data_IF_907515599634
#
_entry.id   IF_907515599634
#
_cell.length_a   1.000
_cell.length_b   1.000
_cell.length_c   1.000
_cell.angle_alpha   90.00
_cell.angle_beta   90.00
_cell.angle_gamma   90.00
#
_symmetry.space_group_name_H-M   'P 1'
#
loop_
_entity.id
_entity.type
_entity.pdbx_description
1 polymer ?
#
# COMPACT_ATOMS: atom_id res chain seq x y z
N UNK A 1 33.91 29.87 -13.60
CA UNK A 1 32.88 29.46 -13.50
C UNK A 1 32.70 28.92 -12.12
N UNK A 2 31.91 29.06 -11.41
CA UNK A 2 31.70 28.41 -9.97
C UNK A 2 30.66 27.49 -9.66
N UNK A 3 30.92 26.41 -9.65
CA UNK A 3 30.00 25.08 -8.96
C UNK A 3 29.29 25.56 -8.14
N UNK A 4 28.28 26.11 -7.83
CA UNK A 4 27.39 26.03 -6.29
C UNK A 4 27.07 24.71 -6.51
N UNK A 5 27.46 23.39 -5.11
CA UNK A 5 27.02 22.53 -4.45
C UNK A 5 26.36 22.92 -3.60
N UNK A 6 25.02 22.79 -4.12
CA UNK A 6 23.71 22.55 -3.41
C UNK A 6 23.70 21.68 -1.88
N UNK A 7 23.86 22.27 -0.97
CA UNK A 7 23.56 21.25 0.12
C UNK A 7 22.38 21.34 0.77
N UNK A 8 22.28 19.81 1.24
CA UNK A 8 20.61 19.94 1.62
C UNK A 8 20.59 20.11 3.00
N UNK A 9 20.09 20.94 3.63
CA UNK A 9 20.29 21.88 4.74
C UNK A 9 19.22 20.84 5.94
N UNK A 10 19.40 19.21 5.94
CA UNK A 10 19.23 18.77 6.67
C UNK A 10 20.32 17.41 6.98
N UNK A 11 21.26 18.07 7.36
CA UNK A 11 22.15 17.38 8.62
C UNK A 11 21.61 16.66 9.87
N UNK A 12 22.23 15.12 10.10
CA UNK A 12 21.54 14.67 11.19
C UNK A 12 21.42 14.92 12.49
N UNK A 13 22.16 16.45 12.66
CA UNK A 13 21.95 17.22 13.69
C UNK A 13 20.46 17.89 14.31
N UNK A 14 19.77 18.45 13.11
CA UNK A 14 18.35 18.88 13.63
C UNK A 14 17.41 17.93 14.08
N UNK A 15 17.40 17.27 14.64
CA UNK A 15 16.76 16.20 14.93
C UNK A 15 16.56 15.98 16.38
N UNK A 16 17.90 16.46 16.76
CA UNK A 16 18.17 16.35 18.05
C UNK A 16 18.16 17.93 19.78
N UNK A 17 18.10 18.91 18.44
CA UNK A 17 17.77 20.30 19.54
C UNK A 17 16.54 20.90 19.09
N UNK A 18 15.47 20.34 18.14
CA UNK A 18 14.00 21.02 18.35
C UNK A 18 12.69 20.03 18.57
N UNK A 19 12.80 19.47 20.16
CA UNK A 19 12.06 19.05 20.88
C UNK A 19 10.66 20.44 20.75
N UNK A 20 10.72 21.46 19.89
CA UNK A 20 9.84 22.72 20.20
C UNK A 20 8.60 22.48 19.51
N UNK A 21 7.71 22.05 19.90
CA UNK A 21 5.97 21.60 19.58
C UNK A 21 5.73 23.17 18.94
N UNK A 22 6.25 23.22 17.25
CA UNK A 22 4.91 24.13 16.82
C UNK A 22 5.41 24.01 14.78
N UNK A 23 4.84 23.32 14.60
CA UNK A 23 4.45 24.14 12.99
C UNK A 23 2.80 24.01 12.78
N UNK A 24 2.02 25.32 13.38
CA UNK A 24 1.04 25.45 12.93
C UNK A 24 0.28 25.39 11.37
N UNK A 25 -0.70 24.63 11.24
CA UNK A 25 -1.42 25.31 9.67
C UNK A 25 -2.35 26.02 10.01
N UNK A 26 -2.36 27.17 9.12
CA UNK A 26 -2.74 28.52 8.90
C UNK A 26 -4.18 28.28 8.97
N UNK A 27 -4.93 27.38 9.15
CA UNK A 27 -5.98 27.20 8.71
C UNK A 27 -6.81 26.71 10.02
N UNK A 28 -6.87 27.46 11.03
CA UNK A 28 -7.51 27.77 12.38
C UNK A 28 -8.17 26.26 12.77
N UNK A 29 -8.21 24.99 12.18
CA UNK A 29 -8.63 23.98 12.96
C UNK A 29 -7.89 22.96 14.00
N UNK A 30 -7.52 23.82 15.31
CA UNK A 30 -6.74 22.93 15.99
C UNK A 30 -7.18 22.11 16.21
N UNK A 31 -6.44 20.39 16.28
CA UNK A 31 -6.62 19.08 16.42
C UNK A 31 -6.63 19.28 17.85
N UNK A 32 -7.77 18.44 18.68
CA UNK A 32 -7.71 18.12 19.66
C UNK A 32 -6.96 17.58 20.26
N UNK A 33 -5.83 18.72 21.36
CA UNK A 33 -4.92 18.48 21.41
C UNK A 33 -5.08 16.95 22.31
N UNK A 34 -4.48 16.22 22.10
CA UNK A 34 -3.87 14.86 23.23
C UNK A 34 -2.63 15.49 24.11
N UNK A 35 -3.07 14.85 25.13
CA UNK A 35 -1.96 15.19 26.27
C UNK A 35 -0.97 14.31 25.74
N UNK A 36 -0.08 14.50 25.12
CA UNK A 36 1.15 13.00 25.13
C UNK A 36 2.47 13.40 26.36
N UNK A 37 1.96 13.69 27.01
CA UNK A 37 2.70 13.93 28.46
C UNK A 37 2.53 12.71 28.99
N UNK A 38 3.32 12.04 29.73
CA UNK A 38 3.23 10.82 30.45
C UNK A 38 2.12 10.85 31.53
N UNK A 39 1.23 11.96 32.02
CA UNK A 39 -0.04 11.95 33.04
C UNK A 39 -1.31 11.67 31.74
N UNK A 40 -0.68 12.06 30.34
CA UNK A 40 -1.94 12.03 29.82
C UNK A 40 -2.10 10.75 28.69
N UNK A 41 -0.90 9.60 29.18
CA UNK A 41 -0.38 8.69 28.57
C UNK A 41 -1.04 7.42 29.39
N UNK A 42 -1.07 7.60 31.24
CA UNK A 42 -0.87 6.52 31.87
C UNK A 42 -2.66 6.76 32.17
N UNK A 43 -3.72 7.70 31.86
CA UNK A 43 -4.96 7.72 31.95
C UNK A 43 -5.54 7.07 30.69
N UNK A 44 -4.92 6.75 29.60
CA UNK A 44 -5.19 6.34 28.18
C UNK A 44 -6.12 5.09 27.58
N UNK A 45 -7.10 4.31 27.88
CA UNK A 45 -7.76 3.09 27.55
C UNK A 45 -7.56 2.97 26.04
N UNK A 46 -7.27 1.75 25.77
CA UNK A 46 -7.20 0.28 24.72
C UNK A 46 -8.70 1.33 23.86
N UNK A 47 -9.42 1.57 24.44
CA UNK A 47 -11.00 1.75 23.45
C UNK A 47 -11.07 2.97 22.90
N UNK A 48 -9.58 3.72 23.14
CA UNK A 48 -9.69 5.59 22.84
C UNK A 48 -8.65 5.32 21.34
N UNK A 49 -7.91 4.18 21.11
CA UNK A 49 -7.15 3.76 19.92
C UNK A 49 -7.94 3.69 18.98
N UNK A 50 -9.16 3.26 19.26
CA UNK A 50 -10.00 3.21 17.65
C UNK A 50 -11.02 4.40 17.63
N UNK A 51 -10.96 5.48 18.21
CA UNK A 51 -11.56 6.80 17.57
C UNK A 51 -10.51 8.00 17.39
N UNK A 52 -9.15 7.30 17.95
CA UNK A 52 -7.75 8.83 17.30
C UNK A 52 -7.48 8.69 15.81
N UNK A 53 -7.27 9.89 15.66
CA UNK A 53 -7.07 9.70 13.94
C UNK A 53 -6.09 9.05 13.95
N UNK A 54 -6.06 8.51 12.46
CA UNK A 54 -4.71 7.92 12.39
C UNK A 54 -3.31 8.63 12.24
N UNK A 55 -3.45 9.52 11.82
CA UNK A 55 -2.11 10.66 11.95
C UNK A 55 -1.42 10.61 13.10
N UNK A 56 -2.24 11.15 14.13
CA UNK A 56 -2.10 11.12 15.28
C UNK A 56 -1.92 9.51 16.23
N UNK A 57 -2.66 8.49 15.33
CA UNK A 57 -1.87 7.09 16.13
C UNK A 57 -0.75 6.72 15.89
N UNK A 58 -0.09 7.07 14.69
CA UNK A 58 1.22 7.02 14.53
C UNK A 58 1.93 7.93 14.84
N UNK A 59 1.78 9.14 15.37
CA UNK A 59 2.91 9.80 16.36
C UNK A 59 2.97 9.64 17.78
N UNK A 60 1.45 8.84 18.30
CA UNK A 60 1.98 8.53 19.70
C UNK A 60 2.54 7.30 19.34
N UNK A 61 2.52 6.35 18.42
CA UNK A 61 3.48 5.43 18.34
C UNK A 61 4.94 5.68 18.26
N UNK A 62 5.17 6.82 17.91
CA UNK A 62 6.74 7.36 17.58
C UNK A 62 6.97 7.57 19.58
N UNK A 63 6.17 8.58 20.09
CA UNK A 63 6.20 9.16 21.19
C UNK A 63 6.29 8.05 21.89
N UNK A 64 5.99 6.81 22.20
CA UNK A 64 5.76 5.50 23.40
C UNK A 64 6.93 4.78 23.07
N UNK A 65 7.40 4.86 22.07
CA UNK A 65 8.51 3.67 21.62
C UNK A 65 10.01 4.61 22.48
N UNK A 66 9.58 5.96 22.32
CA UNK A 66 10.81 6.77 23.02
C UNK A 66 10.58 6.81 24.75
N UNK A 67 9.72 6.26 24.96
CA UNK A 67 9.82 6.57 26.85
C UNK A 67 8.55 5.47 27.59
N UNK A 68 7.95 4.68 27.09
CA UNK A 68 6.21 4.27 27.55
C UNK A 68 6.24 3.12 27.24
N UNK A 69 6.53 1.79 27.77
CA UNK A 69 6.69 0.65 27.77
C UNK A 69 5.45 -0.06 27.82
N UNK A 70 4.51 0.15 28.10
CA UNK A 70 3.67 -0.42 28.78
C UNK A 70 2.43 -0.30 27.39
N UNK A 71 1.84 0.77 26.78
CA UNK A 71 0.62 0.71 25.65
C UNK A 71 1.82 0.76 24.38
N UNK A 72 3.22 -0.05 24.48
CA UNK A 72 3.51 0.43 22.69
C UNK A 72 2.91 -1.07 22.46
N UNK A 73 2.22 -2.52 22.48
CA UNK A 73 1.86 -3.16 21.78
C UNK A 73 0.14 -3.13 21.34
N UNK A 74 0.00 -2.34 22.29
CA UNK A 74 -1.66 -1.78 22.41
C UNK A 74 -1.46 -0.41 21.18
N UNK A 75 -0.47 -0.10 20.74
CA UNK A 75 -0.54 1.09 20.31
C UNK A 75 -0.25 0.58 18.40
N UNK A 76 0.72 -0.25 18.65
CA UNK A 76 1.49 -0.93 17.29
C UNK A 76 0.31 -1.88 16.58
N UNK A 77 -0.81 -2.17 17.31
CA UNK A 77 -1.60 -3.61 17.04
C UNK A 77 -3.01 -2.25 16.57
N UNK A 78 -3.44 -0.99 16.87
CA UNK A 78 -4.14 -0.22 16.50
C UNK A 78 -3.14 0.17 14.77
N UNK A 79 -2.19 0.51 15.32
CA UNK A 79 -1.53 1.19 13.80
C UNK A 79 -1.45 0.32 12.58
N UNK A 80 -1.18 -1.17 13.09
CA UNK A 80 -1.65 -2.22 11.94
C UNK A 80 -3.11 -2.37 11.79
N UNK A 81 -3.81 -2.66 12.53
CA UNK A 81 -4.96 -2.31 12.02
C UNK A 81 -5.71 -1.53 11.27
N UNK A 82 -5.20 -0.43 11.49
CA UNK A 82 -5.32 0.76 10.28
C UNK A 82 -4.30 1.65 9.46
N UNK A 83 -3.23 0.48 9.23
CA UNK A 83 -2.17 0.58 8.15
C UNK A 83 -2.95 1.30 6.76
N UNK A 84 -4.08 0.53 6.11
CA UNK A 84 -4.67 1.76 5.45
C UNK A 84 -4.91 2.70 5.10
N UNK A 85 -5.19 3.38 6.14
CA UNK A 85 -5.67 4.81 6.66
C UNK A 85 -4.77 6.19 6.31
N UNK A 86 -3.48 5.35 7.05
CA UNK A 86 -2.36 6.49 6.62
C UNK A 86 -0.77 5.21 6.05
N UNK A 87 -1.11 4.69 5.33
CA UNK A 87 -0.26 3.92 5.12
C UNK A 87 1.79 4.51 5.20
N UNK A 88 1.52 5.11 4.48
CA UNK A 88 3.18 5.77 4.27
C UNK A 88 3.84 5.94 5.83
N UNK A 89 2.79 6.82 6.38
CA UNK A 89 3.30 7.22 7.65
C UNK A 89 3.66 5.80 8.43
N UNK A 90 2.79 4.95 8.38
CA UNK A 90 2.31 3.60 8.99
C UNK A 90 3.52 3.13 8.61
N UNK A 91 4.14 2.79 7.84
CA UNK A 91 5.44 1.97 6.99
C UNK A 91 6.73 2.72 7.41
N UNK A 92 6.81 4.05 7.23
CA UNK A 92 7.70 4.74 7.89
C UNK A 92 8.16 4.29 9.54
N UNK A 93 7.15 4.38 10.24
CA UNK A 93 6.81 4.47 11.91
C UNK A 93 7.61 2.78 11.80
N UNK A 94 7.16 1.82 10.95
CA UNK A 94 7.64 0.38 11.10
C UNK A 94 8.65 0.03 11.26
N UNK A 95 9.70 0.83 9.81
CA UNK A 95 10.69 0.78 9.35
C UNK A 95 11.83 1.70 10.36
N UNK A 96 10.88 2.88 11.13
CA UNK A 96 12.06 3.65 11.93
C UNK A 96 12.30 2.49 12.88
N UNK A 97 11.58 1.70 13.71
CA UNK A 97 11.27 1.07 15.06
C UNK A 97 11.44 -0.48 14.74
N UNK A 98 11.63 -1.17 13.32
CA UNK A 98 11.78 -2.65 13.16
C UNK A 98 10.62 -3.49 13.14
N UNK A 99 9.29 -2.75 13.16
CA UNK A 99 8.16 -3.56 13.56
C UNK A 99 7.77 -3.96 11.86
N UNK A 100 8.40 -5.00 11.53
CA UNK A 100 8.31 -5.55 10.17
C UNK A 100 6.95 -5.95 9.84
N UNK A 101 6.22 -6.90 10.66
CA UNK A 101 4.69 -7.21 10.70
C UNK A 101 4.10 -6.36 10.53
N UNK A 102 4.13 -4.95 11.07
CA UNK A 102 3.95 -3.67 10.65
C UNK A 102 3.59 -2.77 9.38
N UNK A 103 4.79 -3.47 8.93
CA UNK A 103 5.79 -2.73 7.71
C UNK A 103 4.88 -3.45 6.08
N UNK A 104 4.91 -4.89 7.09
CA UNK A 104 3.80 -5.87 5.91
C UNK A 104 2.27 -5.33 5.67
N UNK A 105 2.24 -4.75 6.90
CA UNK A 105 0.65 -4.73 6.79
C UNK A 105 0.43 -3.49 5.78
N UNK A 106 1.50 -2.52 5.83
CA UNK A 106 1.19 -1.12 4.95
C UNK A 106 1.62 -1.07 3.76
N UNK A 107 2.88 -2.00 3.56
CA UNK A 107 3.36 -2.06 2.28
C UNK A 107 2.45 -2.19 1.01
N UNK A 108 1.42 -3.40 1.10
CA UNK A 108 0.73 -3.03 0.32
C UNK A 108 -0.19 -1.95 -0.47
N UNK A 109 -0.79 -1.29 0.82
CA UNK A 109 -1.45 0.12 0.56
C UNK A 109 -0.63 1.62 0.32
N UNK A 110 0.87 1.72 0.02
CA UNK A 110 1.42 2.26 -0.20
C UNK A 110 1.89 2.18 -2.13
N UNK A 111 1.48 0.99 -2.68
CA UNK A 111 2.15 0.69 -3.94
C UNK A 111 0.94 1.73 -5.00
N UNK A 112 -0.39 2.15 -4.82
CA UNK A 112 -1.28 2.81 -5.33
C UNK A 112 -0.77 4.25 -4.87
N UNK A 113 0.14 4.86 -3.65
CA UNK A 113 0.25 6.13 -3.42
C UNK A 113 2.22 6.70 -3.94
N UNK A 114 1.64 7.30 -4.68
CA UNK A 114 3.02 8.27 -4.79
C UNK A 114 3.38 8.70 -3.57
N UNK A 115 4.64 8.68 -3.03
CA UNK A 115 4.87 9.37 -1.70
C UNK A 115 4.97 11.04 -1.66
N UNK A 116 4.29 11.37 -0.92
CA UNK A 116 4.62 12.80 -1.39
C UNK A 116 6.28 13.51 -0.73
N UNK A 117 6.10 14.85 -1.18
CA UNK A 117 7.49 15.45 -0.42
C UNK A 117 7.88 14.96 0.94
N UNK A 118 6.68 15.21 1.77
CA UNK A 118 6.72 14.66 3.20
C UNK A 118 6.76 13.51 3.85
N UNK A 119 6.41 12.49 2.69
CA UNK A 119 6.02 10.91 3.05
C UNK A 119 7.75 10.34 2.60
N UNK A 120 8.64 11.10 2.09
CA UNK A 120 9.57 9.97 0.84
C UNK A 120 10.43 9.32 1.92
N UNK A 121 10.21 8.16 0.76
CA UNK A 121 11.01 6.97 0.87
C UNK A 121 12.17 7.15 1.09
N UNK A 122 12.84 8.14 0.43
CA UNK A 122 14.16 8.44 0.04
C UNK A 122 14.79 8.53 1.70
N UNK A 123 14.11 9.13 2.71
CA UNK A 123 14.77 9.34 4.12
C UNK A 123 14.86 7.47 5.05
N UNK A 124 14.59 6.57 4.27
CA UNK A 124 14.86 5.24 4.94
C UNK A 124 16.05 4.51 4.21
N UNK A 125 17.18 4.13 5.12
CA UNK A 125 18.30 3.62 4.61
C UNK A 125 18.07 2.79 3.18
N UNK A 126 19.22 2.65 2.51
CA UNK A 126 18.77 2.31 0.73
C UNK A 126 19.14 0.77 0.66
N UNK A 127 18.76 0.04 1.56
CA UNK A 127 18.32 -1.33 1.67
C UNK A 127 16.68 -1.51 1.72
N UNK A 128 16.15 -0.50 2.64
CA UNK A 128 15.02 -0.62 3.15
C UNK A 128 14.18 0.03 1.74
N UNK A 129 14.65 0.79 0.86
CA UNK A 129 14.27 1.04 0.30
C UNK A 129 14.30 0.54 -1.23
N UNK A 130 15.47 -0.18 -1.29
CA UNK A 130 15.36 -1.27 -2.41
C UNK A 130 14.01 -2.38 -2.15
N UNK A 131 14.21 -2.71 -0.75
CA UNK A 131 12.53 -3.91 -0.28
C UNK A 131 11.72 -3.11 -0.78
N UNK A 132 11.49 -2.14 -0.78
CA UNK A 132 10.40 -1.66 -1.05
C UNK A 132 9.99 -1.30 -2.75
N UNK A 133 10.76 -1.02 -3.31
CA UNK A 133 11.10 -0.79 -4.79
C UNK A 133 10.62 -2.32 -5.44
N UNK A 134 11.62 -3.16 -4.82
CA UNK A 134 11.35 -4.75 -5.31
C UNK A 134 9.71 -5.60 -4.88
N UNK A 135 9.47 -4.77 -3.61
CA UNK A 135 8.06 -5.39 -3.37
C UNK A 135 7.09 -4.97 -4.54
N UNK A 136 6.98 -3.44 -4.80
CA UNK A 136 6.33 -2.96 -5.35
C UNK A 136 6.46 -3.25 -7.06
N UNK A 137 7.36 -3.36 -7.45
CA UNK A 137 7.56 -3.98 -8.86
C UNK A 137 6.39 -5.44 -8.94
N UNK A 138 6.97 -6.28 -7.85
CA UNK A 138 6.52 -7.40 -7.79
C UNK A 138 4.66 -6.99 -7.55
N UNK A 139 4.13 -6.54 -6.99
CA UNK A 139 2.71 -6.12 -6.55
C UNK A 139 2.16 -5.16 -8.07
N UNK A 140 2.94 -4.58 -8.62
CA UNK A 140 2.30 -3.77 -10.04
C UNK A 140 2.22 -4.70 -10.85
N UNK A 141 2.96 -5.98 -11.00
CA UNK A 141 3.01 -7.24 -11.88
C UNK A 141 1.91 -8.15 -12.08
N UNK A 142 1.45 -8.03 -10.59
CA UNK A 142 0.35 -8.86 -10.05
C UNK A 142 -0.91 -7.54 -10.59
N UNK A 143 -0.75 -6.59 -10.19
CA UNK A 143 -2.09 -5.73 -10.82
C UNK A 143 -2.02 -5.27 -12.16
N UNK A 144 -0.74 -5.70 -12.62
CA UNK A 144 -0.88 -5.95 -13.97
C UNK A 144 -2.09 -6.66 -14.89
N UNK A 145 -1.71 -8.56 -14.07
CA UNK A 145 -2.58 -9.04 -14.56
C UNK A 145 -3.90 -9.19 -14.49
N UNK A 146 -4.18 -8.61 -13.06
CA UNK A 146 -5.48 -8.48 -12.65
C UNK A 146 -6.61 -7.20 -13.55
N UNK A 147 -5.24 -6.26 -14.14
CA UNK A 147 -6.20 -5.28 -14.93
C UNK A 147 -6.29 -5.86 -16.44
N UNK A 148 -5.20 -6.86 -17.03
CA UNK A 148 -4.79 -6.87 -18.44
C UNK A 148 -6.33 -8.49 -18.22
N UNK A 149 -7.26 -8.18 -18.87
CA UNK A 149 -8.07 -8.92 -19.28
C UNK A 149 -7.82 -10.00 -20.29
N UNK A 150 -7.70 -11.18 -20.64
CA UNK A 150 -7.35 -12.08 -21.27
C UNK A 150 -7.99 -11.54 -22.74
N UNK A 151 -7.38 -11.78 -23.89
CA UNK A 151 -7.89 -11.31 -25.15
C UNK A 151 -9.58 -12.21 -25.66
N UNK A 152 -10.21 -11.41 -26.33
CA UNK A 152 -11.37 -12.18 -26.44
C UNK A 152 -11.09 -13.81 -27.53
N UNK A 153 -11.79 -14.85 -27.18
CA UNK A 153 -11.83 -15.88 -28.27
C UNK A 153 -12.18 -15.67 -29.35
N UNK A 154 -11.16 -16.38 -29.99
CA UNK A 154 -11.50 -16.53 -31.86
C UNK A 154 -11.55 -17.41 -32.00
N UNK A 155 -13.00 -18.23 -32.64
CA UNK A 155 -13.05 -19.75 -33.10
C UNK A 155 -12.29 -19.83 -34.23
N UNK A 156 -12.46 -21.23 -34.86
CA UNK A 156 -11.83 -21.90 -35.46
C UNK A 156 -11.83 -20.78 -36.84
N UNK A 157 -12.72 -20.33 -37.23
CA UNK A 157 -12.93 -19.11 -38.16
C UNK A 157 -12.40 -17.56 -37.98
N UNK A 158 -11.70 -17.29 -37.04
CA UNK A 158 -10.89 -16.38 -37.13
C UNK A 158 -12.54 -15.11 -36.51
N UNK A 159 -13.16 -15.40 -35.95
CA UNK A 159 -14.77 -14.78 -36.03
C UNK A 159 -14.29 -14.57 -33.92
N UNK A 160 -14.89 -13.88 -33.87
CA UNK A 160 -14.67 -13.09 -32.19
C UNK A 160 -16.16 -13.99 -31.86
N UNK A 161 -15.44 -14.79 -30.11
CA UNK A 161 -16.49 -14.92 -29.73
C UNK A 161 -17.04 -14.17 -28.90
N UNK A 162 -18.58 -13.13 -28.85
CA UNK A 162 -19.52 -12.70 -28.68
C UNK A 162 -20.91 -13.21 -28.19
N UNK A 163 -20.87 -13.42 -26.95
CA UNK A 163 -22.23 -13.60 -26.12
C UNK A 163 -22.76 -13.05 -25.11
N UNK A 164 -22.04 -11.48 -24.99
CA UNK A 164 -22.75 -10.75 -23.49
C UNK A 164 -22.06 -11.45 -22.64
N UNK A 165 -22.03 -12.52 -22.09
CA UNK A 165 -21.35 -12.96 -20.88
C UNK A 165 -20.74 -13.04 -20.49
N UNK A 166 -19.69 -12.22 -21.17
CA UNK A 166 -18.04 -12.01 -20.54
C UNK A 166 -18.12 -11.36 -19.05
N UNK A 167 -19.05 -10.25 -18.75
CA UNK A 167 -18.83 -9.69 -17.93
C UNK A 167 -19.06 -10.16 -16.06
N UNK A 168 -20.16 -10.82 -16.32
CA UNK A 168 -20.21 -11.51 -15.26
C UNK A 168 -19.29 -12.48 -14.40
N UNK A 169 -18.62 -12.91 -15.76
CA UNK A 169 -17.13 -13.89 -15.30
C UNK A 169 -16.08 -13.42 -15.00
N UNK A 170 -16.22 -12.06 -15.47
CA UNK A 170 -15.14 -10.95 -15.24
C UNK A 170 -15.21 -10.33 -13.28
N UNK A 171 -16.57 -10.24 -13.63
CA UNK A 171 -16.33 -9.80 -12.28
C UNK A 171 -16.77 -10.52 -11.11
N UNK A 172 -17.06 -11.66 -10.84
CA UNK A 172 -16.59 -13.08 -10.31
C UNK A 172 -15.35 -13.13 -10.14
N UNK A 173 -14.37 -12.91 -11.58
CA UNK A 173 -12.94 -13.49 -11.42
C UNK A 173 -12.47 -12.23 -10.09
N UNK A 174 -12.80 -10.96 -10.25
CA UNK A 174 -12.22 -10.06 -9.43
C UNK A 174 -12.72 -9.69 -8.01
N UNK A 175 -13.93 -10.12 -8.19
CA UNK A 175 -14.95 -10.18 -6.52
C UNK A 175 -14.30 -11.24 -5.94
N UNK A 176 -13.94 -12.93 -6.69
CA UNK A 176 -12.71 -13.83 -5.92
C UNK A 176 -11.58 -13.61 -5.38
N UNK A 177 -11.06 -12.53 -6.19
CA UNK A 177 -9.39 -11.96 -4.88
C UNK A 177 -9.48 -12.21 -3.88
N UNK A 178 -8.38 -11.80 -3.25
CA UNK A 178 -8.19 -11.71 -2.02
C UNK A 178 -8.79 -10.19 -1.54
N UNK A 179 -9.33 -10.27 -0.84
CA UNK A 179 -10.38 -8.64 -0.46
C UNK A 179 -9.53 -7.39 0.48
N UNK A 180 -8.55 -8.08 0.72
CA UNK A 180 -7.34 -7.42 1.35
C UNK A 180 -6.16 -7.78 0.74
N UNK A 181 -4.85 -6.77 0.81
CA UNK A 181 -4.97 -5.60 0.50
C UNK A 181 -5.16 -5.28 -1.34
N UNK A 182 -5.34 -6.63 -2.53
CA UNK A 182 -5.10 -6.21 -3.42
C UNK A 182 -6.61 -5.42 -3.94
N UNK A 183 -7.79 -6.10 -3.44
CA UNK A 183 -8.80 -5.19 -4.01
C UNK A 183 -8.86 -3.39 -3.92
N UNK A 184 -8.62 -2.69 -2.37
CA UNK A 184 -8.37 -2.13 -2.36
C UNK A 184 -7.35 -1.07 -3.16
N UNK A 185 -6.08 -1.69 -3.47
CA UNK A 185 -5.23 -1.15 -4.38
C UNK A 185 -5.42 -1.12 -5.34
N UNK A 186 -6.34 -2.00 -5.95
CA UNK A 186 -7.08 -1.94 -7.42
C UNK A 186 -8.11 -0.95 -7.83
N UNK A 187 -8.51 -0.65 -6.86
CA UNK A 187 -9.56 0.47 -6.82
C UNK A 187 -8.87 1.63 -6.78
N UNK A 188 -8.09 2.00 -5.84
CA UNK A 188 -6.93 3.20 -6.08
C UNK A 188 -6.09 3.52 -7.01
N UNK A 189 -5.67 2.59 -7.30
CA UNK A 189 -4.47 2.72 -8.52
C UNK A 189 -5.68 2.79 -10.12
N UNK A 190 -7.05 2.67 -10.09
CA UNK A 190 -7.53 2.61 -11.05
C UNK A 190 -8.31 3.50 -11.15
N UNK A 191 -8.59 4.64 -10.10
CA UNK A 191 -9.67 5.38 -9.53
C UNK A 191 -8.28 6.61 -9.55
N UNK A 192 -7.02 6.84 -9.11
CA UNK A 192 -6.24 8.01 -8.62
C UNK A 192 -5.43 8.12 -9.72
N UNK A 193 -4.71 7.08 -10.18
CA UNK A 193 -3.12 7.26 -11.03
C UNK A 193 -3.16 6.08 -12.17
N UNK A 194 -3.76 5.71 -13.00
CA UNK A 194 -4.25 5.35 -14.13
C UNK A 194 -3.14 5.69 -15.00
N UNK A 195 -3.15 7.01 -15.34
CA UNK A 195 -2.47 7.50 -16.35
C UNK A 195 -0.92 7.19 -16.44
N UNK A 196 -0.60 6.63 -15.14
CA UNK A 196 1.41 6.75 -14.95
C UNK A 196 1.44 5.40 -14.72
N UNK A 197 1.19 4.68 -14.83
CA UNK A 197 0.87 3.36 -14.55
C UNK A 197 0.50 2.17 -15.47
N UNK A 198 -1.12 2.47 -15.11
CA UNK A 198 -1.74 1.52 -16.64
C UNK A 198 -2.84 2.30 -17.49
N UNK A 199 -2.50 2.35 -18.76
CA UNK A 199 -3.40 3.23 -19.64
C UNK A 199 -4.96 2.70 -19.61
N UNK A 200 -5.93 3.13 -18.98
CA UNK A 200 -7.23 3.22 -18.62
C UNK A 200 -8.29 2.83 -20.05
N UNK A 201 -7.20 3.23 -21.02
CA UNK A 201 -7.91 2.26 -22.81
C UNK A 201 -8.24 1.23 -22.52
N UNK A 202 -7.63 0.38 -21.82
CA UNK A 202 -7.90 -1.28 -21.74
C UNK A 202 -9.26 -1.87 -20.86
N UNK A 203 -9.74 -0.63 -20.29
CA UNK A 203 -11.26 -0.66 -19.40
C UNK A 203 -12.90 -0.02 -20.56
N UNK A 204 -12.48 0.87 -21.21
CA UNK A 204 -13.86 1.28 -22.30
C UNK A 204 -13.84 0.26 -23.21
N UNK A 205 -14.69 -1.19 -22.25
CA UNK A 205 -15.32 -2.03 -22.95
C UNK A 205 -17.11 -1.22 -22.85
N UNK A 206 -17.27 -1.40 -24.05
CA UNK A 206 -19.03 -0.94 -24.27
C UNK A 206 -19.79 -1.57 -23.53
N UNK A 207 -20.77 -1.27 -22.62
CA UNK A 207 -21.76 -2.19 -22.34
C UNK A 207 -22.35 -2.86 -23.13
N UNK A 208 -22.71 -3.60 -23.65
CA UNK A 208 -23.01 -4.44 -24.37
C UNK A 208 -23.89 -5.05 -23.34
N UNK A 209 -25.87 -4.96 -23.65
CA UNK A 209 -26.89 -5.81 -22.66
C UNK A 209 -26.19 -7.16 -22.31
N UNK A 210 -26.59 -7.66 -21.60
CA UNK A 210 -25.97 -9.53 -20.79
C UNK A 210 -27.02 -9.88 -21.29
N UNK A 211 -26.66 -11.20 -22.01
CA UNK A 211 -26.82 -12.41 -22.30
C UNK A 211 -26.29 -13.29 -21.17
N UNK A 212 -27.76 -13.13 -20.25
CA UNK A 212 -27.87 -13.54 -18.77
C UNK A 212 -27.46 -15.14 -18.56
N UNK A 213 -26.61 -15.59 -19.31
CA UNK A 213 -26.30 -17.23 -18.72
C UNK A 213 -24.82 -17.41 -18.71
N UNK A 214 -24.26 -17.66 -17.11
CA UNK A 214 -22.97 -18.13 -16.76
C UNK A 214 -23.09 -19.52 -17.22
N UNK A 215 -23.70 -19.96 -18.39
CA UNK A 215 -23.41 -21.54 -19.06
C UNK A 215 -22.55 -21.10 -20.26
N UNK A 216 -22.04 -20.17 -20.71
CA UNK A 216 -21.00 -20.04 -21.97
C UNK A 216 -19.55 -21.17 -21.67
N UNK A 217 -19.44 -21.80 -21.64
CA UNK A 217 -17.98 -22.86 -21.47
C UNK A 217 -16.91 -22.11 -22.30
N UNK A 218 -17.03 -21.27 -23.02
CA UNK A 218 -15.74 -20.40 -23.60
C UNK A 218 -15.44 -19.18 -22.84
N UNK A 219 -16.49 -18.38 -22.42
CA UNK A 219 -16.27 -17.93 -21.28
C UNK A 219 -15.80 -18.23 -20.07
N UNK A 220 -16.42 -19.35 -19.57
CA UNK A 220 -15.95 -19.61 -17.92
C UNK A 220 -14.92 -20.35 -18.03
N UNK A 221 -13.92 -21.37 -19.40
CA UNK A 221 -12.74 -21.44 -19.46
C UNK A 221 -11.94 -20.61 -19.43
N UNK A 222 -12.41 -19.46 -20.16
CA UNK A 222 -11.22 -17.99 -20.35
C UNK A 222 -11.18 -17.33 -18.55
N UNK A 223 -12.13 -17.20 -18.29
CA UNK A 223 -12.71 -16.56 -17.07
C UNK A 223 -11.05 -17.84 -15.70
N UNK A 224 -11.32 -19.17 -15.98
CA UNK A 224 -10.43 -20.09 -15.74
C UNK A 224 -9.22 -19.74 -15.80
N UNK A 225 -8.92 -19.29 -16.47
CA UNK A 225 -7.60 -19.35 -17.46
C UNK A 225 -6.81 -18.02 -16.94
N UNK A 226 -7.75 -17.01 -16.90
CA UNK A 226 -7.16 -15.47 -16.20
C UNK A 226 -7.21 -15.95 -14.83
N UNK A 227 -7.87 -16.05 -13.85
CA UNK A 227 -8.33 -16.29 -12.67
C UNK A 227 -6.53 -17.31 -12.08
N UNK A 228 -6.42 -18.39 -12.89
CA UNK A 228 -5.17 -18.98 -12.69
C UNK A 228 -4.10 -18.23 -12.60
N UNK A 229 -4.07 -17.55 -13.90
CA UNK A 229 -2.65 -16.72 -13.98
C UNK A 229 -2.92 -15.66 -12.92
N UNK A 230 -3.60 -15.02 -12.58
CA UNK A 230 -3.75 -13.90 -11.33
C UNK A 230 -3.36 -15.12 -10.27
N UNK A 231 -4.00 -16.14 -9.63
CA UNK A 231 -3.18 -16.22 -8.42
C UNK A 231 -2.54 -17.14 -8.74
N UNK A 232 -1.59 -17.95 -9.59
CA UNK A 232 -0.01 -17.85 -9.74
C UNK A 232 0.56 -16.73 -9.27
N UNK A 233 0.37 -15.38 -10.02
CA UNK A 233 1.75 -14.24 -9.41
C UNK A 233 1.16 -13.88 -8.05
N UNK A 234 0.19 -13.67 -7.68
CA UNK A 234 -0.31 -13.76 -6.32
C UNK A 234 0.36 -15.06 -5.43
N UNK A 235 0.57 -16.17 -5.51
CA UNK A 235 1.38 -16.90 -4.77
C UNK A 235 2.90 -16.28 -5.06
N UNK A 236 3.09 -15.99 -5.80
CA UNK A 236 4.62 -15.71 -5.63
C UNK A 236 4.74 -14.43 -5.46
N UNK A 237 3.69 -13.46 -4.38
CA UNK A 237 3.97 -12.36 -4.09
C UNK A 237 4.84 -12.55 -2.77
N UNK A 238 5.98 -11.97 -2.72
CA UNK A 238 7.09 -11.98 -1.17
C UNK A 238 6.04 -10.59 -0.68
N UNK A 239 6.36 -10.97 0.72
CA UNK A 239 6.11 -10.21 1.69
C UNK A 239 7.14 -9.08 1.92
N UNK A 240 6.79 -7.78 2.21
CA UNK A 240 8.59 -6.84 2.17
C UNK A 240 9.03 -7.13 3.37
N UNK A 241 9.26 -7.64 4.52
CA UNK A 241 10.11 -8.75 5.04
C UNK A 241 10.78 -9.32 4.88
N UNK A 242 9.85 -10.55 3.82
CA UNK A 242 11.06 -11.78 3.42
C UNK A 242 11.94 -10.79 2.41
N UNK A 243 11.48 -9.53 1.46
CA UNK A 243 12.49 -9.23 0.76
C UNK A 243 13.65 -8.50 1.26
N UNK A 244 13.29 -7.68 2.57
CA UNK A 244 14.17 -6.65 3.28
C UNK A 244 15.33 -7.70 3.74
N UNK A 245 14.98 -8.73 4.34
CA UNK A 245 15.56 -10.10 4.97
C UNK A 245 16.75 -10.74 3.99
N UNK A 246 16.37 -11.18 2.58
CA UNK A 246 17.30 -11.54 1.93
C UNK A 246 18.27 -10.19 1.52
N UNK A 247 17.63 -9.26 1.15
CA UNK A 247 18.71 -8.03 0.79
C UNK A 247 20.25 -7.92 1.90
N UNK A 248 19.05 -7.24 3.71
CA UNK A 248 20.48 -7.60 4.58
C UNK A 248 21.27 -8.93 4.73
N UNK A 249 20.68 -9.81 4.30
CA UNK A 249 21.59 -11.35 4.42
C UNK A 249 22.23 -11.08 2.88
N UNK A 250 22.91 -10.74 2.19
CA UNK A 250 23.14 -10.20 0.73
C UNK A 250 24.56 -8.99 1.13
N UNK A 251 24.17 -8.29 1.65
CA UNK A 251 25.35 -7.46 2.07
C UNK A 251 26.32 -7.83 3.03
N UNK A 252 26.35 -9.06 3.74
CA UNK A 252 27.15 -8.79 4.23
C UNK A 252 28.09 -9.93 3.85
N UNK A 253 28.67 -10.79 2.84
CA UNK A 253 29.70 -11.48 2.08
C UNK A 253 30.11 -10.51 1.21
N UNK A 254 30.27 -9.03 1.23
CA UNK A 254 31.52 -8.50 0.18
C UNK A 254 32.56 -7.80 0.58
#
# INVERSE_FOLDING_TARGET
MSTQTFECPCSKDAYVQHASFACFDADGFSPRTMDTTRAGLDTFNADRFATTDPQDLVAMGYAIEEGHSRLVNEVRSAIKARANETPWKTFRYAMAYGHVDIADAAAPYTVGRLPTKDQCIHDLPLVEQLAWYNYREQYLLLLDAAFTQPSPHKNAKRKLHDCGGWEPYAAAVLGGLPSTPLFTVMDEVGTNGAENVFSRSRWEIEIIPPGWDMECLTCRGRAEKWENAVNRRFRRLEMFSTILERLKSGTGNG
#
